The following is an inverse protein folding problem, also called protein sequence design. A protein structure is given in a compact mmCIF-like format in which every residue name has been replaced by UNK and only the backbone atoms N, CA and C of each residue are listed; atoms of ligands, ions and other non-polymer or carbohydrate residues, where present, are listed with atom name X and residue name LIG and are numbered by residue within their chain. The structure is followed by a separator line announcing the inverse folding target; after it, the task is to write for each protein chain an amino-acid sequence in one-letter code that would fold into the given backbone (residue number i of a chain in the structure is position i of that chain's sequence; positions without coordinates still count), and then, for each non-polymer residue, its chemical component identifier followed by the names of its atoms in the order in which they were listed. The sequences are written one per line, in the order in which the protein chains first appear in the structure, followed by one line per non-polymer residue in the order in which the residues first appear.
data_IF_028480150627
#
_entry.id   IF_028480150627
#
_cell.length_a   1.000
_cell.length_b   1.000
_cell.length_c   1.000
_cell.angle_alpha   90.00
_cell.angle_beta   90.00
_cell.angle_gamma   90.00
#
_symmetry.space_group_name_H-M   'P 1'
#
loop_
_entity.id
_entity.type
_entity.pdbx_description
1 polymer ?
#
# COMPACT_ATOMS: atom_id res chain seq x y z
N UNK A 1 42.80 -12.88 26.78
CA UNK A 1 42.51 -13.46 25.42
C UNK A 1 40.99 -13.55 25.80
N UNK A 2 40.27 -11.89 26.45
CA UNK A 2 38.86 -12.22 26.91
C UNK A 2 38.41 -10.18 26.44
N UNK A 3 39.15 -9.22 25.45
CA UNK A 3 38.94 -8.39 25.33
C UNK A 3 38.59 -8.11 23.91
N UNK A 4 38.21 -8.86 23.31
CA UNK A 4 38.12 -8.36 21.97
C UNK A 4 36.22 -9.00 21.18
N UNK A 5 35.36 -9.13 21.96
CA UNK A 5 33.76 -9.04 21.50
C UNK A 5 33.11 -8.04 21.96
N UNK A 6 33.95 -6.73 22.23
CA UNK A 6 32.88 -5.50 21.93
C UNK A 6 33.35 -5.30 20.80
N UNK A 7 32.40 -5.79 20.10
CA UNK A 7 32.20 -5.14 18.71
C UNK A 7 30.72 -4.02 18.87
N UNK A 8 31.39 -3.05 18.73
CA UNK A 8 30.56 -1.65 18.59
C UNK A 8 29.20 -2.61 18.23
N UNK A 9 28.00 -2.34 18.17
CA UNK A 9 26.47 -2.67 17.71
C UNK A 9 26.86 -1.36 18.09
N UNK A 10 26.64 -0.21 16.90
CA UNK A 10 26.11 1.24 16.77
C UNK A 10 24.89 0.95 17.50
N UNK A 11 24.89 1.79 18.38
CA UNK A 11 23.57 2.14 19.16
C UNK A 11 22.85 3.26 18.19
N UNK A 12 22.03 1.98 17.41
CA UNK A 12 21.40 2.36 16.28
C UNK A 12 19.49 2.62 16.96
N UNK A 13 19.84 3.78 17.20
CA UNK A 13 18.27 4.81 17.57
C UNK A 13 17.71 5.13 16.93
N UNK A 14 16.28 5.53 17.52
CA UNK A 14 15.45 6.25 16.84
C UNK A 14 15.87 7.70 17.47
N UNK A 15 15.51 8.80 16.33
CA UNK A 15 16.12 10.36 16.68
C UNK A 15 14.80 10.83 17.90
N UNK A 16 14.66 10.93 18.76
CA UNK A 16 14.16 11.25 20.15
C UNK A 16 13.58 12.53 19.23
N UNK A 17 14.16 13.53 19.09
CA UNK A 17 13.84 15.32 18.81
C UNK A 17 12.89 15.08 17.54
N UNK A 18 13.53 13.86 16.33
CA UNK A 18 12.51 14.06 14.99
C UNK A 18 10.80 13.50 15.18
N UNK A 19 11.29 12.42 16.43
CA UNK A 19 10.19 11.93 16.75
C UNK A 19 9.11 12.85 18.06
N UNK A 20 9.62 13.16 18.82
CA UNK A 20 8.90 13.97 19.25
C UNK A 20 8.02 15.67 18.13
N UNK A 21 8.71 15.94 17.25
CA UNK A 21 8.34 17.05 16.78
C UNK A 21 7.12 16.21 15.42
N UNK A 22 7.14 14.99 15.10
CA UNK A 22 6.67 14.53 14.48
C UNK A 22 5.37 14.18 15.33
N UNK A 23 5.34 13.99 16.63
CA UNK A 23 4.32 13.42 17.25
C UNK A 23 3.68 14.92 17.75
N UNK A 24 4.61 16.22 17.80
CA UNK A 24 3.76 17.30 17.82
C UNK A 24 2.97 17.65 16.78
N UNK A 25 3.28 17.32 15.53
CA UNK A 25 3.07 17.23 14.26
C UNK A 25 1.06 16.24 14.51
N UNK A 26 1.57 15.37 14.70
CA UNK A 26 -0.12 14.73 14.75
C UNK A 26 -1.34 15.11 15.82
N UNK A 27 -0.62 16.00 16.92
CA UNK A 27 -1.03 16.82 17.86
C UNK A 27 -1.67 18.06 17.35
N UNK A 28 -1.07 18.70 16.43
CA UNK A 28 -1.30 20.03 15.63
C UNK A 28 -2.55 19.70 14.67
N UNK A 29 -2.59 18.11 14.09
CA UNK A 29 -3.45 17.87 12.88
C UNK A 29 -4.84 17.62 13.97
N UNK A 30 -4.67 17.48 14.88
CA UNK A 30 -6.05 16.49 15.76
C UNK A 30 -6.61 17.82 16.26
N UNK A 31 -6.13 18.37 16.59
CA UNK A 31 -6.75 19.94 16.83
C UNK A 31 -7.64 20.53 15.70
N UNK A 32 -6.82 20.76 14.44
CA UNK A 32 -7.00 21.15 12.78
C UNK A 32 -8.66 19.85 12.61
N UNK A 33 -8.91 18.57 12.81
CA UNK A 33 -10.22 18.01 12.86
C UNK A 33 -10.88 18.46 14.15
N UNK A 34 -10.52 18.80 15.07
CA UNK A 34 -11.43 18.96 16.39
C UNK A 34 -12.00 20.60 16.06
N UNK A 35 -11.12 21.87 15.52
CA UNK A 35 -11.69 22.76 14.76
C UNK A 35 -13.01 22.64 13.40
N UNK A 36 -12.37 21.95 12.85
CA UNK A 36 -13.47 21.31 11.49
C UNK A 36 -14.45 20.59 11.97
N UNK A 37 -14.85 19.95 12.72
CA UNK A 37 -16.04 19.14 13.24
C UNK A 37 -16.69 20.42 14.38
N UNK A 38 -16.28 21.73 15.05
CA UNK A 38 -17.05 22.52 15.45
C UNK A 38 -17.40 23.87 14.51
N UNK A 39 -17.75 23.45 13.65
CA UNK A 39 -17.83 24.25 12.16
C UNK A 39 -17.44 25.96 12.33
N UNK A 40 -16.85 26.52 13.21
CA UNK A 40 -16.59 27.56 13.42
C UNK A 40 -15.39 28.46 12.80
N UNK A 41 -14.57 27.29 12.52
CA UNK A 41 -12.88 28.04 11.30
C UNK A 41 -12.93 26.65 10.12
N UNK A 42 -13.63 27.09 9.08
CA UNK A 42 -13.76 26.14 7.89
C UNK A 42 -12.31 26.18 7.25
N UNK A 43 -11.49 27.22 7.25
CA UNK A 43 -10.46 27.41 6.29
C UNK A 43 -9.05 27.11 7.54
N UNK A 44 -9.52 27.96 8.59
CA UNK A 44 -8.19 27.95 9.27
C UNK A 44 -7.95 26.19 10.17
N UNK A 45 -8.88 25.68 10.04
CA UNK A 45 -8.80 23.90 10.37
C UNK A 45 -8.02 22.85 9.27
N UNK A 46 -8.13 23.65 8.01
CA UNK A 46 -7.69 22.81 6.86
C UNK A 46 -6.01 22.81 6.78
N UNK A 47 -5.68 24.58 6.93
CA UNK A 47 -4.40 25.04 7.30
C UNK A 47 -3.80 24.20 8.29
N UNK A 48 -4.28 24.35 9.64
CA UNK A 48 -3.75 23.75 10.77
C UNK A 48 -3.33 22.14 10.93
N UNK A 49 -4.30 21.59 9.51
CA UNK A 49 -4.51 20.37 9.54
C UNK A 49 -2.90 20.19 8.51
N UNK A 50 -3.07 20.63 7.70
CA UNK A 50 -1.60 20.72 6.40
C UNK A 50 -0.15 21.02 7.44
N UNK A 51 -0.50 21.77 7.88
CA UNK A 51 0.92 22.11 9.18
C UNK A 51 1.31 20.91 9.84
N UNK A 52 0.03 20.30 10.41
CA UNK A 52 0.09 19.59 11.61
C UNK A 52 0.76 18.41 10.94
N UNK A 53 0.10 17.93 9.33
CA UNK A 53 0.02 16.62 8.80
C UNK A 53 2.11 17.14 8.30
N UNK A 54 2.53 18.21 7.76
CA UNK A 54 3.58 18.59 7.26
C UNK A 54 4.74 18.31 8.08
N UNK A 55 4.34 18.59 9.67
CA UNK A 55 5.47 18.55 10.48
C UNK A 55 5.41 17.20 11.47
N UNK A 56 4.48 16.13 11.21
CA UNK A 56 4.44 15.06 11.73
C UNK A 56 4.87 14.07 10.58
N UNK A 57 5.02 14.57 9.05
CA UNK A 57 6.04 13.86 8.04
C UNK A 57 7.31 14.26 8.19
N UNK A 58 8.13 16.00 7.66
CA UNK A 58 9.18 15.75 7.53
C UNK A 58 10.63 15.72 8.31
N UNK A 59 10.12 15.44 10.15
CA UNK A 59 11.21 15.74 11.18
C UNK A 59 11.56 14.21 10.77
N UNK A 60 10.53 13.42 10.76
CA UNK A 60 11.50 12.05 10.66
C UNK A 60 11.84 11.57 9.38
N UNK A 61 11.57 11.78 8.23
CA UNK A 61 12.12 11.93 7.07
C UNK A 61 13.69 12.74 6.98
N UNK A 62 13.65 13.13 7.46
CA UNK A 62 14.79 14.30 7.26
C UNK A 62 15.62 13.55 8.27
N UNK A 63 15.39 13.09 9.43
CA UNK A 63 16.52 12.30 9.86
C UNK A 63 16.70 10.86 9.43
N UNK A 64 16.10 10.29 9.16
CA UNK A 64 16.33 8.95 8.25
C UNK A 64 16.95 8.97 7.10
N UNK A 65 17.02 10.39 6.45
CA UNK A 65 17.51 10.33 4.93
C UNK A 65 19.06 11.14 5.54
N UNK A 66 19.11 12.00 6.36
CA UNK A 66 20.41 12.63 6.47
C UNK A 66 21.19 12.05 7.76
N UNK A 67 20.61 11.22 8.57
CA UNK A 67 21.49 10.78 9.77
C UNK A 67 22.01 8.91 9.43
N UNK A 68 22.95 8.68 9.35
CA UNK A 68 23.31 7.10 9.01
C UNK A 68 23.23 6.23 10.58
N UNK A 69 23.48 6.85 11.35
CA UNK A 69 23.20 6.53 12.84
C UNK A 69 21.72 6.15 13.12
N UNK A 70 20.98 6.84 12.44
CA UNK A 70 19.45 6.66 12.80
C UNK A 70 18.87 5.16 12.28
N UNK A 71 18.33 4.19 13.14
CA UNK A 71 17.51 2.73 12.69
C UNK A 71 16.56 3.11 11.46
N UNK A 72 16.88 2.82 10.52
CA UNK A 72 16.10 3.41 8.91
C UNK A 72 14.54 2.65 9.14
N UNK A 73 14.47 1.19 9.19
CA UNK A 73 13.14 0.89 9.49
C UNK A 73 12.39 0.50 10.72
N UNK A 74 12.75 0.76 12.00
CA UNK A 74 12.08 1.78 13.12
C UNK A 74 11.72 2.89 12.94
N UNK A 75 12.70 3.68 12.39
CA UNK A 75 12.08 4.67 12.06
C UNK A 75 10.83 5.20 11.19
N UNK A 76 10.97 4.34 10.24
CA UNK A 76 10.10 4.16 9.00
C UNK A 76 9.15 3.82 9.96
N UNK A 77 8.85 2.89 10.43
CA UNK A 77 7.58 1.90 11.34
C UNK A 77 6.91 3.39 12.36
N UNK A 78 7.70 3.61 12.60
CA UNK A 78 7.06 5.19 13.81
C UNK A 78 6.47 6.45 13.02
N UNK A 79 7.38 6.72 11.53
CA UNK A 79 6.59 7.48 10.70
C UNK A 79 4.89 6.92 9.94
N UNK A 80 5.31 5.60 9.66
CA UNK A 80 4.06 5.01 9.36
C UNK A 80 2.86 5.45 10.43
N UNK A 81 2.84 4.80 11.50
CA UNK A 81 2.08 4.85 12.47
C UNK A 81 1.62 6.51 12.88
N UNK A 82 2.58 6.96 13.00
CA UNK A 82 2.08 8.63 13.35
C UNK A 82 1.10 8.69 12.29
N UNK A 83 1.34 8.33 11.18
CA UNK A 83 0.54 8.85 9.32
C UNK A 83 -0.79 8.08 10.06
N UNK A 84 -0.46 7.23 10.29
CA UNK A 84 -1.99 6.69 10.07
C UNK A 84 -2.88 6.71 11.57
N UNK A 85 -2.10 6.99 12.88
CA UNK A 85 -3.16 7.97 13.33
C UNK A 85 -3.63 9.17 13.54
N UNK A 86 -3.09 9.91 12.46
CA UNK A 86 -3.32 11.18 12.06
C UNK A 86 -4.70 10.63 11.28
N UNK A 87 -5.05 9.89 10.25
CA UNK A 87 -6.24 9.65 9.64
C UNK A 87 -7.07 8.77 10.76
N UNK A 88 -7.10 8.01 11.87
CA UNK A 88 -7.05 7.34 12.44
C UNK A 88 -8.83 8.52 13.38
N UNK A 89 -7.16 9.25 14.13
CA UNK A 89 -8.22 10.38 14.78
C UNK A 89 -9.23 11.43 13.94
N UNK A 90 -9.48 11.33 12.43
CA UNK A 90 -10.61 12.04 11.81
C UNK A 90 -11.73 11.63 12.97
N UNK A 91 -11.74 10.52 13.13
CA UNK A 91 -13.16 9.65 13.26
C UNK A 91 -12.70 8.00 14.36
N UNK A 92 -11.95 8.60 15.12
CA UNK A 92 -11.83 7.46 16.19
C UNK A 92 -12.92 6.81 16.41
N UNK A 93 -14.34 6.90 16.68
CA UNK A 93 -15.35 5.92 17.34
C UNK A 93 -16.21 5.44 16.59
N UNK A 94 -15.93 5.49 15.36
CA UNK A 94 -16.51 5.00 14.30
C UNK A 94 -15.88 4.97 12.36
N UNK A 95 -15.10 3.82 11.88
CA UNK A 95 -14.83 3.79 11.04
C UNK A 95 -16.16 4.42 9.63
N UNK A 96 -16.02 6.05 9.48
CA UNK A 96 -17.14 6.07 8.44
C UNK A 96 -16.76 6.18 6.97
N UNK A 97 -15.61 5.89 6.50
CA UNK A 97 -15.57 5.67 4.98
C UNK A 97 -16.70 5.41 4.31
N UNK A 98 -16.51 4.78 2.84
CA UNK A 98 -17.93 3.89 2.25
C UNK A 98 -17.82 2.87 2.05
N UNK A 99 -16.14 2.25 1.67
CA UNK A 99 -15.67 0.61 1.88
C UNK A 99 -16.23 0.50 3.36
N UNK A 100 -15.80 1.31 4.30
CA UNK A 100 -15.20 1.11 5.80
C UNK A 100 -16.97 0.75 6.40
N UNK A 101 -17.87 1.24 6.16
CA UNK A 101 -19.09 1.01 6.48
C UNK A 101 -19.56 -0.19 5.83
N UNK A 102 -19.32 -0.58 4.57
CA UNK A 102 -19.53 -2.19 4.15
C UNK A 102 -18.97 -3.14 4.63
N UNK A 103 -17.26 -2.93 5.41
CA UNK A 103 -16.82 -4.34 5.38
C UNK A 103 -17.81 -4.26 7.32
N UNK A 104 -17.91 -2.79 7.67
CA UNK A 104 -17.99 -3.19 9.02
C UNK A 104 -19.61 -3.85 8.76
N UNK A 105 -20.42 -3.40 8.17
CA UNK A 105 -21.26 -4.24 8.05
C UNK A 105 -21.33 -5.61 8.00
N UNK A 106 -20.51 -6.33 7.18
CA UNK A 106 -20.28 -7.96 6.84
C UNK A 106 -19.76 -8.31 8.57
N UNK A 107 -18.90 -7.30 8.89
CA UNK A 107 -18.42 -7.83 10.07
C UNK A 107 -19.09 -7.99 11.49
N UNK A 108 -20.00 -6.96 11.78
CA UNK A 108 -21.57 -7.11 12.43
C UNK A 108 -22.37 -8.34 12.37
N UNK A 109 -22.26 -8.68 10.88
CA UNK A 109 -23.62 -9.89 10.27
C UNK A 109 -22.58 -10.84 10.80
N UNK A 110 -21.59 -11.71 10.52
CA UNK A 110 -20.77 -12.70 11.20
C UNK A 110 -20.70 -12.92 12.63
N UNK A 111 -20.46 -11.62 13.38
CA UNK A 111 -20.42 -11.16 14.61
C UNK A 111 -21.73 -12.13 15.10
N UNK A 112 -22.80 -11.45 14.77
CA UNK A 112 -24.24 -11.58 15.19
C UNK A 112 -24.63 -12.87 15.23
N UNK A 113 -24.76 -13.53 13.69
CA UNK A 113 -25.06 -14.86 13.09
C UNK A 113 -24.44 -15.81 13.56
N UNK A 114 -22.99 -15.60 13.71
CA UNK A 114 -22.31 -16.85 14.13
C UNK A 114 -21.85 -17.57 12.69
N UNK A 115 -21.75 -16.50 11.31
CA UNK A 115 -21.59 -17.85 9.96
C UNK A 115 -20.63 -16.96 9.43
N UNK A 116 -20.20 -17.35 8.47
CA UNK A 116 -18.93 -16.81 7.48
C UNK A 116 -20.17 -16.49 6.30
N UNK A 117 -20.89 -17.19 5.80
CA UNK A 117 -22.30 -17.25 5.45
C UNK A 117 -23.12 -15.78 5.22
N UNK A 118 -22.98 -14.79 4.97
CA UNK A 118 -23.69 -13.77 5.32
C UNK A 118 -23.80 -12.83 3.89
N UNK A 119 -24.75 -11.94 4.03
CA UNK A 119 -25.06 -11.00 2.73
C UNK A 119 -24.67 -9.77 2.92
N UNK A 120 -24.36 -9.18 1.54
CA UNK A 120 -23.80 -7.97 1.99
C UNK A 120 -24.31 -7.22 0.39
N UNK A 121 -25.62 -6.67 0.36
CA UNK A 121 -26.41 -5.93 -1.05
C UNK A 121 -25.55 -4.97 -1.72
N UNK A 122 -24.91 -3.86 -1.07
CA UNK A 122 -23.99 -3.10 -1.49
C UNK A 122 -22.43 -3.28 -1.52
N UNK A 123 -22.19 -4.22 -1.44
CA UNK A 123 -21.13 -4.84 -1.64
C UNK A 123 -20.83 -6.68 -2.02
N UNK A 124 -21.63 -6.79 -2.76
CA UNK A 124 -22.30 -8.35 -3.02
C UNK A 124 -21.01 -9.26 -2.64
N UNK A 125 -19.75 -9.13 -3.40
CA UNK A 125 -18.23 -10.11 -3.40
C UNK A 125 -17.91 -10.23 -2.51
N UNK A 126 -18.14 -9.27 -1.50
CA UNK A 126 -17.50 -9.17 0.26
C UNK A 126 -17.29 -10.53 1.01
N UNK A 127 -18.34 -10.87 1.34
CA UNK A 127 -19.09 -11.70 2.02
C UNK A 127 -18.33 -13.29 1.46
N UNK A 128 -17.60 -13.36 0.03
CA UNK A 128 -17.19 -14.65 0.15
C UNK A 128 -14.98 -14.30 -0.26
N UNK A 129 -14.93 -13.40 0.17
CA UNK A 129 -13.21 -12.74 0.94
C UNK A 129 -13.76 -12.69 2.48
N UNK A 130 -13.83 -13.39 3.27
CA UNK A 130 -14.00 -12.59 4.44
C UNK A 130 -12.75 -13.01 5.19
N UNK A 131 -11.68 -12.95 4.62
CA UNK A 131 -9.71 -12.61 5.63
C UNK A 131 -10.27 -11.29 6.74
N UNK A 132 -10.31 -9.99 5.84
CA UNK A 132 -10.73 -9.12 6.86
C UNK A 132 -11.47 -8.65 7.86
N UNK A 133 -12.50 -9.45 7.77
CA UNK A 133 -13.53 -9.64 8.91
C UNK A 133 -13.40 -10.59 9.87
N UNK A 134 -12.57 -11.85 9.31
CA UNK A 134 -11.87 -13.08 10.34
C UNK A 134 -10.83 -12.61 11.05
N UNK A 135 -10.00 -11.60 10.38
CA UNK A 135 -8.87 -11.26 11.60
C UNK A 135 -9.34 -10.30 12.31
N UNK A 136 -10.05 -9.89 12.05
CA UNK A 136 -10.95 -8.09 13.20
C UNK A 136 -11.20 -8.74 14.48
N UNK A 137 -12.18 -10.54 14.24
CA UNK A 137 -12.77 -10.91 15.15
C UNK A 137 -12.15 -12.22 15.75
N UNK A 138 -11.04 -12.64 15.14
CA UNK A 138 -9.54 -12.94 15.95
C UNK A 138 -8.98 -12.07 17.15
N UNK A 139 -9.00 -11.07 16.54
CA UNK A 139 -8.42 -9.75 17.41
C UNK A 139 -9.31 -9.55 18.48
N UNK A 140 -10.20 -9.20 18.42
CA UNK A 140 -11.76 -9.43 19.56
C UNK A 140 -11.26 -10.27 20.04
N UNK A 141 -11.41 -11.05 19.77
CA UNK A 141 -11.66 -12.71 20.73
C UNK A 141 -10.38 -13.38 21.31
N UNK A 142 -9.34 -12.60 21.04
CA UNK A 142 -8.41 -12.98 21.89
C UNK A 142 -7.92 -11.96 22.88
N UNK A 143 -7.94 -10.44 22.22
CA UNK A 143 -7.75 -9.69 23.15
C UNK A 143 -8.99 -8.74 23.97
N UNK A 144 -10.11 -9.28 24.16
CA UNK A 144 -11.42 -8.94 24.70
C UNK A 144 -11.96 -7.40 23.87
N UNK A 145 -11.03 -6.54 23.32
CA UNK A 145 -11.05 -5.24 23.22
C UNK A 145 -12.35 -5.04 21.86
N UNK A 146 -12.72 -3.74 22.16
CA UNK A 146 -14.38 -3.24 21.26
C UNK A 146 -14.50 -3.36 20.21
N UNK A 147 -14.55 -3.39 18.84
CA UNK A 147 -14.45 -3.46 17.45
C UNK A 147 -13.81 -2.39 16.76
N UNK A 148 -13.71 -1.71 17.17
CA UNK A 148 -13.14 -0.12 16.66
C UNK A 148 -11.79 0.04 16.78
N UNK A 149 -11.48 -0.87 18.22
CA UNK A 149 -9.94 -1.25 18.50
C UNK A 149 -9.73 -2.22 18.08
N UNK A 150 -10.35 -3.21 17.92
CA UNK A 150 -9.57 -4.52 16.92
C UNK A 150 -10.28 -4.03 15.61
N UNK A 151 -10.03 -3.28 15.00
CA UNK A 151 -10.18 -2.52 13.51
C UNK A 151 -8.63 -1.99 13.55
N UNK A 152 -8.85 -1.07 14.53
CA UNK A 152 -7.48 -0.11 14.73
C UNK A 152 -6.30 -0.46 15.10
N UNK A 153 -6.57 -2.20 15.53
CA UNK A 153 -4.99 -2.75 16.12
C UNK A 153 -4.90 -3.60 14.88
N UNK A 154 -5.78 -3.91 13.98
CA UNK A 154 -5.53 -4.50 12.96
C UNK A 154 -4.83 -3.76 11.39
N UNK A 155 -5.65 -2.67 11.19
CA UNK A 155 -5.20 -1.95 10.45
C UNK A 155 -3.51 -1.23 10.45
N UNK A 156 -3.41 -1.10 11.72
CA UNK A 156 -1.81 -0.42 12.87
C UNK A 156 -1.25 -1.85 12.58
N UNK A 157 -1.08 -2.98 12.40
CA UNK A 157 -0.33 -4.17 12.21
C UNK A 157 0.01 -4.49 10.88
N UNK A 158 -1.20 -4.21 9.57
CA UNK A 158 -1.24 -4.08 8.17
C UNK A 158 -0.41 -3.37 7.85
N UNK A 159 -0.03 -1.65 8.20
CA UNK A 159 0.34 -0.83 8.26
C UNK A 159 1.99 -0.95 8.32
N UNK A 160 2.46 -1.40 9.49
CA UNK A 160 3.90 -1.88 9.91
C UNK A 160 4.08 -2.83 8.44
N UNK A 161 3.39 -4.13 8.53
CA UNK A 161 3.90 -4.72 7.55
C UNK A 161 4.16 -4.62 5.90
N UNK A 162 3.44 -3.61 5.28
CA UNK A 162 3.44 -3.16 4.25
C UNK A 162 4.40 -2.27 4.06
N UNK A 163 5.01 -1.32 5.13
CA UNK A 163 6.17 -0.74 5.25
C UNK A 163 7.30 -1.80 5.79
N UNK A 164 7.21 -2.88 5.55
CA UNK A 164 8.43 -3.52 6.15
C UNK A 164 8.63 -4.61 4.96
N UNK A 165 7.35 -4.88 4.35
CA UNK A 165 7.42 -5.35 2.98
C UNK A 165 8.48 -4.90 1.91
N UNK A 166 8.08 -3.33 1.82
CA UNK A 166 8.42 -2.61 0.83
C UNK A 166 10.27 -2.61 1.45
N UNK A 167 10.38 -2.06 2.68
CA UNK A 167 11.70 -2.06 2.97
C UNK A 167 12.53 -3.30 2.59
N UNK A 168 12.04 -4.37 2.80
CA UNK A 168 12.43 -5.53 2.78
C UNK A 168 12.81 -6.28 1.18
N UNK A 169 11.99 -5.92 0.31
CA UNK A 169 11.87 -6.28 -1.25
C UNK A 169 12.92 -5.51 -1.69
N UNK A 170 12.88 -4.10 -1.52
CA UNK A 170 14.11 -3.36 -2.25
C UNK A 170 15.35 -3.10 -1.51
N UNK A 171 15.45 -3.69 -0.31
CA UNK A 171 16.90 -4.10 0.21
C UNK A 171 17.54 -5.42 -0.06
N UNK A 172 16.78 -6.35 -0.65
CA UNK A 172 16.79 -7.90 -0.71
C UNK A 172 17.32 -7.56 -2.52
N UNK A 173 16.69 -6.80 -3.59
CA UNK A 173 17.34 -6.24 -4.75
C UNK A 173 18.03 -5.32 -4.58
N UNK A 174 18.75 -4.39 -3.63
CA UNK A 174 19.62 -3.43 -4.18
C UNK A 174 20.81 -3.72 -3.21
N UNK A 175 20.29 -4.74 -1.62
CA UNK A 175 21.47 -4.58 -0.88
C UNK A 175 21.85 -3.78 0.12
N UNK A 176 20.62 -2.15 -0.02
CA UNK A 176 21.11 -1.09 -0.06
C UNK A 176 19.78 -0.74 0.65
N UNK A 177 20.45 -0.29 2.14
CA UNK A 177 18.98 0.09 3.08
C UNK A 177 18.40 1.63 2.37
N UNK A 178 19.43 2.14 2.41
CA UNK A 178 19.06 3.75 2.09
C UNK A 178 17.94 3.83 0.27
N UNK A 179 18.83 2.94 -0.08
CA UNK A 179 17.69 2.82 -1.27
C UNK A 179 16.25 2.69 -0.55
N UNK A 180 16.28 1.20 0.31
CA UNK A 180 15.35 0.76 0.66
C UNK A 180 14.46 1.79 2.05
N UNK A 181 14.92 3.03 2.31
CA UNK A 181 14.30 4.19 3.16
C UNK A 181 13.52 4.83 1.89
N UNK A 182 14.30 5.40 1.01
CA UNK A 182 14.04 6.34 -0.02
C UNK A 182 12.64 5.29 -0.94
N UNK A 183 12.73 4.66 -1.13
CA UNK A 183 11.32 3.95 -1.65
C UNK A 183 10.73 3.86 -0.66
N UNK A 184 10.51 3.36 0.60
CA UNK A 184 9.48 3.24 1.60
C UNK A 184 8.76 4.93 1.63
N UNK A 185 9.70 6.05 1.88
CA UNK A 185 9.45 7.37 1.51
C UNK A 185 8.92 7.38 0.49
N UNK A 186 8.69 7.24 -0.67
CA UNK A 186 8.11 7.63 -1.58
C UNK A 186 6.81 7.17 -1.75
N UNK A 187 6.72 5.76 -1.69
CA UNK A 187 5.49 5.15 -0.82
C UNK A 187 4.84 5.92 -0.52
N UNK A 188 5.16 5.97 1.01
CA UNK A 188 4.52 6.72 1.63
C UNK A 188 3.68 8.30 1.86
N UNK A 189 4.76 8.58 0.26
CA UNK A 189 4.18 9.89 -0.50
C UNK A 189 2.90 9.98 -1.28
N UNK A 190 2.56 8.34 -1.33
CA UNK A 190 1.47 7.78 -2.20
C UNK A 190 -0.15 8.50 -1.77
N UNK A 191 -1.11 8.82 -2.88
CA UNK A 191 -2.07 9.19 -1.89
C UNK A 191 -2.78 7.82 -1.15
N UNK A 192 -2.68 7.02 -1.89
CA UNK A 192 -3.35 5.79 -0.94
C UNK A 192 -2.86 5.08 0.44
N UNK A 193 -1.70 5.77 0.34
CA UNK A 193 -1.26 4.75 1.31
C UNK A 193 -1.42 5.89 2.36
N UNK A 194 -1.58 7.34 2.92
CA UNK A 194 -2.30 8.04 4.05
C UNK A 194 -3.47 7.79 3.96
N UNK A 195 -4.88 7.60 2.81
CA UNK A 195 -5.91 7.55 3.13
C UNK A 195 -6.53 6.14 3.02
N UNK A 196 -6.49 5.53 1.79
CA UNK A 196 -7.07 4.65 1.69
C UNK A 196 -7.01 3.36 2.34
N UNK A 197 -5.25 3.05 1.85
CA UNK A 197 -4.63 1.99 2.95
C UNK A 197 -4.78 2.29 4.57
N UNK A 198 -4.95 3.07 4.63
CA UNK A 198 -5.38 3.44 6.82
C UNK A 198 -6.69 3.18 6.60
N UNK A 199 -8.38 2.83 5.71
CA UNK A 199 -9.22 2.71 6.01
C UNK A 199 -9.14 0.88 6.06
N UNK A 200 -10.73 1.00 6.91
CA UNK A 200 -10.73 -0.58 7.04
C UNK A 200 -11.17 -1.41 5.63
N UNK A 201 -10.67 -1.53 4.75
CA UNK A 201 -11.47 -2.06 3.26
C UNK A 201 -10.60 -3.17 3.50
N UNK A 202 -10.87 -4.27 2.74
CA UNK A 202 -10.42 -5.44 2.72
C UNK A 202 -8.92 -5.73 1.81
N UNK A 203 -8.70 -4.59 0.80
CA UNK A 203 -7.41 -4.26 0.10
C UNK A 203 -6.25 -3.44 0.99
N UNK A 204 -6.37 -2.84 2.17
CA UNK A 204 -6.23 -2.62 2.99
C UNK A 204 -4.59 -3.81 3.56
N UNK A 205 -5.58 -5.09 4.24
CA UNK A 205 -5.04 -6.10 4.60
C UNK A 205 -4.23 -6.62 3.28
N UNK A 206 -5.05 -7.26 2.48
CA UNK A 206 -4.36 -8.07 1.42
C UNK A 206 -3.30 -7.36 0.83
N UNK A 207 -3.13 -6.33 0.81
CA UNK A 207 -1.85 -5.45 -0.25
C UNK A 207 -0.69 -5.71 1.01
N UNK A 208 -0.44 -5.75 2.23
CA UNK A 208 0.39 -6.03 3.45
C UNK A 208 0.66 -7.19 3.35
N UNK A 209 -0.31 -8.18 3.33
CA UNK A 209 -0.06 -9.61 3.22
C UNK A 209 0.46 -10.14 1.84
N UNK A 210 -0.08 -9.36 0.71
CA UNK A 210 0.34 -10.08 -0.52
C UNK A 210 2.45 -9.38 -0.86
N UNK A 211 2.39 -7.97 -0.36
CA UNK A 211 3.77 -7.19 -0.78
C UNK A 211 4.54 -8.18 0.39
N UNK A 212 4.22 -8.68 1.40
CA UNK A 212 5.34 -9.34 2.38
C UNK A 212 5.51 -10.76 2.00
N UNK A 213 4.34 -11.28 1.31
CA UNK A 213 4.75 -12.83 0.52
C UNK A 213 5.92 -13.03 -0.98
N UNK A 214 5.09 -11.59 -1.89
CA UNK A 214 6.58 -11.56 -2.72
C UNK A 214 8.12 -10.95 -1.98
N UNK A 215 7.74 -9.84 -1.03
CA UNK A 215 9.31 -9.98 -0.20
C UNK A 215 10.13 -10.59 -0.11
N UNK A 216 9.31 -11.41 1.29
CA UNK A 216 9.69 -13.04 1.27
C UNK A 216 10.31 -13.98 0.66
N UNK A 217 9.97 -14.01 -0.62
CA UNK A 217 9.51 -14.61 -1.82
C UNK A 217 11.14 -14.43 -2.11
N UNK A 218 11.15 -12.97 -3.22
CA UNK A 218 12.70 -12.47 -3.43
C UNK A 218 13.41 -12.67 -2.57
N UNK A 219 13.55 -12.16 -1.29
CA UNK A 219 14.29 -12.74 -0.71
C UNK A 219 15.19 -13.97 -0.14
N UNK A 220 13.93 -15.07 0.09
CA UNK A 220 14.33 -16.45 -0.24
C UNK A 220 15.13 -16.82 -1.93
N UNK A 221 14.80 -16.30 -2.48
CA UNK A 221 15.76 -16.35 -3.73
C UNK A 221 17.06 -16.09 -4.09
N UNK A 222 17.42 -14.49 -3.28
CA UNK A 222 18.29 -14.01 -3.14
C UNK A 222 19.26 -14.70 -2.13
N UNK A 223 18.80 -15.05 -1.23
CA UNK A 223 19.75 -15.73 -0.17
C UNK A 223 19.99 -17.60 -0.56
N UNK A 224 19.63 -18.11 -1.74
CA UNK A 224 19.17 -19.56 -1.86
C UNK A 224 18.67 -20.21 -0.82
N UNK A 225 17.36 -20.16 -0.25
CA UNK A 225 17.26 -20.58 0.88
C UNK A 225 16.40 -21.93 0.47
N UNK A 226 16.26 -23.14 1.23
CA UNK A 226 15.69 -23.97 0.75
C UNK A 226 14.34 -24.07 0.53
N UNK A 227 13.39 -24.76 -0.20
CA UNK A 227 11.68 -25.04 -0.36
C UNK A 227 10.94 -24.48 0.99
N UNK A 228 11.64 -25.16 2.27
CA UNK A 228 10.81 -25.06 3.54
C UNK A 228 10.48 -23.17 4.06
N UNK A 229 11.74 -22.50 3.70
CA UNK A 229 11.41 -20.93 3.45
C UNK A 229 10.11 -20.23 2.65
N UNK A 230 9.86 -21.23 1.95
CA UNK A 230 8.49 -20.71 0.90
C UNK A 230 6.89 -21.26 1.71
N UNK A 231 7.37 -21.36 2.93
CA UNK A 231 5.65 -22.28 3.43
C UNK A 231 5.20 -20.60 3.85
N UNK A 232 5.86 -19.83 4.75
CA UNK A 232 5.37 -18.64 4.96
C UNK A 232 4.89 -17.70 3.61
N UNK A 233 5.43 -17.33 2.68
CA UNK A 233 5.30 -16.84 1.35
C UNK A 233 3.66 -17.37 0.89
N UNK A 234 3.58 -18.57 1.21
CA UNK A 234 2.56 -19.36 0.67
C UNK A 234 1.36 -18.99 1.53
N UNK A 235 1.42 -19.59 2.91
CA UNK A 235 0.25 -19.04 4.12
C UNK A 235 0.15 -17.71 3.60
N UNK A 236 0.71 -16.64 3.65
CA UNK A 236 0.64 -15.13 3.55
C UNK A 236 0.09 -15.10 1.94
N UNK A 237 0.19 -15.65 0.63
CA UNK A 237 -0.44 -15.67 -0.41
C UNK A 237 -1.93 -16.36 -0.15
N UNK A 238 -2.12 -17.51 0.24
CA UNK A 238 -2.98 -17.62 0.75
C UNK A 238 -4.47 -16.93 1.47
N UNK A 239 -3.59 -16.54 2.66
CA UNK A 239 -4.24 -15.25 3.22
C UNK A 239 -4.58 -13.99 2.22
N UNK A 240 -4.01 -13.70 1.91
CA UNK A 240 -4.35 -12.58 0.53
C UNK A 240 -5.40 -12.90 -0.07
N UNK A 241 -6.13 -14.20 -0.89
CA UNK A 241 -6.65 -14.42 -1.72
C UNK A 241 -7.74 -14.70 -0.96
N UNK A 242 -7.83 -15.30 0.22
CA UNK A 242 -8.91 -15.47 1.47
C UNK A 242 -9.58 -13.63 1.57
N UNK A 243 -8.65 -12.65 0.99
CA UNK A 243 -9.13 -11.55 1.63
C UNK A 243 -9.58 -10.76 0.68
N UNK A 244 -8.81 -11.24 -0.47
CA UNK A 244 -9.19 -9.61 -1.98
C UNK A 244 -8.78 -10.68 -3.07
N UNK A 245 -9.69 -10.66 -4.00
CA UNK A 245 -9.52 -11.37 -5.08
C UNK A 245 -8.62 -10.86 -5.88
N UNK A 246 -8.72 -9.02 -6.34
CA UNK A 246 -7.73 -8.45 -7.41
C UNK A 246 -6.04 -8.60 -6.44
N UNK A 247 -5.96 -8.37 -5.29
CA UNK A 247 -4.16 -8.48 -4.65
C UNK A 247 -3.91 -9.33 -4.68
N UNK A 248 -5.04 -10.36 -4.66
CA UNK A 248 -4.80 -12.01 -4.72
C UNK A 248 -4.53 -12.32 -5.87
N UNK A 249 -4.58 -12.06 -6.95
CA UNK A 249 -4.61 -12.20 -8.27
C UNK A 249 -3.24 -11.33 -8.85
N UNK A 250 -3.07 -10.18 -8.10
CA UNK A 250 -2.05 -9.68 -8.17
C UNK A 250 -0.38 -10.51 -7.72
N UNK A 251 -0.56 -10.84 -6.61
CA UNK A 251 0.20 -11.23 -6.02
C UNK A 251 0.91 -12.67 -6.50
N UNK A 252 -0.31 -13.41 -7.00
CA UNK A 252 0.15 -14.62 -7.26
C UNK A 252 1.12 -14.53 -8.95
N UNK A 253 0.34 -13.35 -9.84
CA UNK A 253 0.66 -12.54 -11.38
C UNK A 253 2.23 -12.41 -11.03
N UNK A 254 2.95 -11.66 -9.92
CA UNK A 254 4.24 -10.92 -9.43
C UNK A 254 4.40 -12.37 -9.02
N UNK A 255 4.71 -13.64 -8.57
CA UNK A 255 5.37 -14.43 -8.40
C UNK A 255 5.37 -15.32 -9.26
N UNK A 256 4.38 -15.58 -10.17
CA UNK A 256 4.65 -16.18 -11.93
C UNK A 256 5.37 -15.33 -12.63
N UNK A 257 5.62 -14.44 -12.88
CA UNK A 257 6.24 -13.79 -13.74
C UNK A 257 7.94 -13.98 -12.84
N UNK A 258 7.92 -13.95 -11.78
CA UNK A 258 9.24 -14.00 -11.10
C UNK A 258 10.12 -15.82 -11.45
N UNK A 259 9.10 -16.24 -11.44
CA UNK A 259 9.33 -17.83 -12.34
C UNK A 259 9.79 -17.94 -13.00
N UNK A 260 8.73 -17.42 -14.23
CA UNK A 260 9.05 -17.33 -15.50
C UNK A 260 10.44 -16.83 -15.94
N UNK A 261 10.95 -15.67 -14.96
CA UNK A 261 11.98 -15.23 -15.51
C UNK A 261 13.35 -15.47 -14.63
N UNK A 262 13.24 -16.34 -13.65
CA UNK A 262 13.80 -17.82 -13.00
C UNK A 262 14.25 -18.62 -14.01
N UNK A 263 12.66 -18.94 -15.06
CA UNK A 263 13.02 -20.43 -15.39
C UNK A 263 14.07 -20.08 -16.79
N UNK A 264 13.49 -18.65 -17.43
CA UNK A 264 14.05 -18.55 -18.83
C UNK A 264 15.72 -17.98 -18.50
N UNK A 265 15.94 -17.75 -16.79
CA UNK A 265 17.27 -17.84 -16.59
C UNK A 265 18.58 -18.98 -16.44
N UNK A 266 17.53 -20.12 -16.67
CA UNK A 266 18.25 -21.47 -16.37
C UNK A 266 19.39 -21.52 -15.16
N UNK A 267 19.07 -21.62 -13.82
CA UNK A 267 20.24 -22.05 -12.97
C UNK A 267 19.73 -21.58 -11.79
N UNK A 268 19.14 -21.04 -11.33
CA UNK A 268 18.94 -21.27 -9.68
C UNK A 268 18.65 -22.50 -9.04
N UNK A 269 18.90 -22.77 -8.00
CA UNK A 269 18.44 -24.16 -6.60
C UNK A 269 17.42 -23.14 -6.31
N UNK A 270 16.86 -22.35 -6.24
CA UNK A 270 15.66 -21.96 -5.58
C UNK A 270 14.51 -21.81 -6.64
N UNK A 271 14.09 -22.28 -8.36
CA UNK A 271 12.99 -22.60 -8.58
C UNK A 271 12.14 -23.62 -8.22
N UNK A 272 12.54 -24.41 -7.60
CA UNK A 272 11.96 -25.84 -7.15
C UNK A 272 10.93 -25.64 -5.79
N UNK A 273 11.61 -24.62 -5.18
CA UNK A 273 10.52 -23.37 -3.88
C UNK A 273 9.62 -22.98 -4.38
N UNK A 274 10.57 -21.71 -5.13
CA UNK A 274 9.70 -21.15 -5.93
C UNK A 274 8.13 -21.54 -6.59
N UNK A 275 8.50 -23.00 -7.51
CA UNK A 275 7.33 -23.20 -8.49
C UNK A 275 6.97 -23.68 -7.67
N UNK A 276 6.85 -24.92 -6.60
CA UNK A 276 5.62 -25.48 -5.61
C UNK A 276 5.02 -24.26 -4.42
N UNK A 277 5.40 -23.07 -4.56
CA UNK A 277 4.68 -21.58 -4.32
C UNK A 277 3.79 -21.40 -4.88
N UNK A 278 4.28 -21.00 -6.61
CA UNK A 278 3.45 -20.86 -7.58
C UNK A 278 2.15 -21.87 -8.12
N UNK A 279 2.56 -22.99 -7.86
CA UNK A 279 1.58 -23.89 -8.21
C UNK A 279 0.52 -24.05 -7.33
N UNK A 280 0.89 -24.03 -6.10
CA UNK A 280 -0.39 -24.00 -4.50
C UNK A 280 -0.44 -22.71 -4.95
N UNK A 281 -0.14 -21.92 -4.50
CA UNK A 281 -1.09 -20.70 -5.13
C UNK A 281 -1.77 -20.50 -6.10
N UNK A 282 -1.56 -20.40 -7.01
CA UNK A 282 -2.49 -20.79 -8.19
C UNK A 282 -3.59 -21.86 -8.37
N UNK A 283 -3.28 -22.79 -7.83
CA UNK A 283 -4.37 -23.89 -7.67
C UNK A 283 -5.49 -23.28 -6.55
N UNK A 284 -4.77 -23.24 -5.31
CA UNK A 284 -5.68 -22.36 -4.33
C UNK A 284 -6.38 -21.35 -4.80
N UNK A 285 -5.91 -20.10 -5.58
CA UNK A 285 -6.60 -19.12 -6.32
C UNK A 285 -7.75 -19.33 -7.08
N UNK A 286 -7.45 -21.09 -8.43
CA UNK A 286 -8.72 -21.09 -9.18
C UNK A 286 -9.47 -21.45 -8.22
N UNK A 287 -9.69 -22.39 -7.42
CA UNK A 287 -10.24 -23.28 -6.22
C UNK A 287 -11.33 -22.16 -5.69
N UNK A 288 -10.56 -20.68 -4.96
CA UNK A 288 -11.45 -20.36 -4.24
C UNK A 288 -12.68 -19.34 -4.87
N UNK A 289 -11.75 -19.06 -6.82
CA UNK A 289 -12.16 -17.73 -7.23
C UNK A 289 -13.55 -18.94 -7.72
N UNK A 290 -13.12 -20.09 -8.28
CA UNK A 290 -14.32 -20.77 -8.60
C UNK A 290 -15.60 -21.30 -7.97
N UNK A 291 -15.32 -20.82 -6.49
CA UNK A 291 -17.04 -20.91 -5.67
C UNK A 291 -17.45 -19.47 -5.52
N UNK A 292 -16.99 -18.75 -5.85
CA UNK A 292 -17.23 -17.75 -5.95
C UNK A 292 -17.64 -17.03 -7.32
N UNK A 293 -17.04 -17.30 -8.44
CA UNK A 293 -17.19 -16.97 -9.75
C UNK A 293 -18.39 -16.17 -10.04
N UNK A 294 -19.80 -16.46 -9.79
CA UNK A 294 -21.24 -16.16 -10.37
C UNK A 294 -20.99 -14.75 -9.65
N UNK A 295 -20.71 -14.89 -8.88
CA UNK A 295 -20.73 -13.68 -7.92
C UNK A 295 -19.81 -12.44 -8.25
N UNK A 296 -18.57 -12.66 -8.02
CA UNK A 296 -17.23 -11.97 -9.40
C UNK A 296 -17.68 -11.27 -10.36
N UNK A 297 -18.14 -12.53 -11.18
CA UNK A 297 -18.50 -12.00 -12.93
C UNK A 297 -19.66 -11.08 -12.57
N UNK A 298 -20.46 -11.16 -11.41
CA UNK A 298 -21.69 -10.34 -11.73
C UNK A 298 -21.42 -8.69 -11.26
N UNK A 299 -20.41 -8.73 -10.53
CA UNK A 299 -19.87 -7.70 -9.70
C UNK A 299 -18.76 -6.78 -10.72
N UNK A 300 -17.84 -7.66 -11.05
CA UNK A 300 -16.92 -7.31 -11.94
C UNK A 300 -17.24 -6.87 -13.62
N UNK A 301 -18.61 -7.65 -13.78
CA UNK A 301 -18.22 -6.86 -15.48
C UNK A 301 -19.60 -5.90 -15.96
N UNK A 302 -19.78 -5.06 -15.05
CA UNK A 302 -20.40 -3.74 -14.60
C UNK A 302 -19.14 -2.39 -14.98
N UNK A 303 -18.28 -3.12 -14.04
CA UNK A 303 -17.04 -2.02 -14.07
C UNK A 303 -16.13 -2.13 -15.06
N UNK A 304 -16.04 -3.27 -15.40
CA UNK A 304 -14.94 -3.26 -16.78
C UNK A 304 -15.47 -2.82 -18.10
N UNK A 305 -16.60 -3.33 -18.33
CA UNK A 305 -17.85 -2.78 -19.40
C UNK A 305 -17.23 -1.11 -19.09
N UNK A 306 -18.03 -0.69 -18.25
CA UNK A 306 -17.88 1.01 -17.95
C UNK A 306 -16.65 1.11 -18.29
N UNK A 307 -15.62 0.82 -17.77
CA UNK A 307 -14.09 1.38 -17.53
C UNK A 307 -13.36 1.15 -19.78
N UNK A 308 -14.02 0.24 -19.76
CA UNK A 308 -13.71 0.01 -21.17
C UNK A 308 -14.32 1.45 -22.23
N UNK A 309 -15.61 1.19 -22.64
CA UNK A 309 -16.59 2.42 -23.11
C UNK A 309 -16.28 3.54 -22.76
N UNK A 310 -15.58 4.06 -21.14
CA UNK A 310 -15.15 5.20 -21.24
C UNK A 310 -13.74 6.04 -21.65
N UNK A 311 -13.10 4.84 -21.85
CA UNK A 311 -11.81 4.67 -22.80
C UNK A 311 -11.94 5.24 -24.08
N UNK A 312 -12.85 4.43 -24.54
CA UNK A 312 -13.51 4.94 -25.74
C UNK A 312 -14.11 6.32 -26.51
N UNK A 313 -14.57 6.74 -25.25
CA UNK A 313 -15.30 8.17 -24.96
C UNK A 313 -14.43 9.15 -24.86
N UNK A 314 -13.03 8.67 -24.27
CA UNK A 314 -12.11 9.54 -24.51
C UNK A 314 -11.14 10.20 -25.96
N UNK A 315 -11.33 9.36 -26.49
CA UNK A 315 -11.23 8.84 -27.85
C UNK A 315 -12.28 10.17 -28.70
N UNK A 316 -13.35 10.05 -28.54
CA UNK A 316 -14.68 10.80 -29.32
C UNK A 316 -14.85 11.73 -28.68
N UNK A 317 -14.84 13.20 -28.54
CA UNK A 317 -14.78 14.18 -27.80
C UNK A 317 -15.86 14.63 -27.02
N UNK A 318 -17.18 13.81 -27.40
CA UNK A 318 -18.04 14.53 -26.73
C UNK A 318 -18.82 13.66 -25.58
N UNK A 319 -18.28 12.55 -24.82
CA UNK A 319 -18.35 12.58 -23.55
C UNK A 319 -18.66 13.60 -22.56
N UNK A 320 -20.04 13.49 -21.45
CA UNK A 320 -19.98 14.42 -20.40
C UNK A 320 -18.49 13.85 -19.45
N UNK A 321 -17.63 15.37 -19.71
CA UNK A 321 -16.11 15.49 -18.51
C UNK A 321 -16.81 15.42 -17.24
N UNK A 322 -16.22 15.27 -16.02
CA UNK A 322 -15.73 15.41 -14.86
C UNK A 322 -15.55 16.94 -14.82
N UNK A 323 -16.14 17.87 -14.34
CA UNK A 323 -15.38 19.20 -13.81
C UNK A 323 -14.43 18.72 -12.84
N UNK A 324 -13.22 19.21 -13.23
CA UNK A 324 -11.88 19.19 -12.57
C UNK A 324 -12.06 19.50 -11.33
N UNK A 325 -10.98 19.32 -10.10
CA UNK A 325 -11.31 20.21 -8.92
C UNK A 325 -12.67 20.82 -8.71
N UNK A 326 -13.50 19.43 -8.91
CA UNK A 326 -14.91 19.76 -8.18
C UNK A 326 -15.05 18.61 -7.24
N UNK A 327 -15.92 18.76 -6.28
CA UNK A 327 -16.31 17.11 -5.52
C UNK A 327 -17.51 16.68 -5.52
N UNK A 328 -17.94 15.31 -5.17
CA UNK A 328 -18.87 14.99 -5.65
C UNK A 328 -20.47 15.61 -5.18
N UNK A 329 -20.09 16.51 -4.42
CA UNK A 329 -21.02 18.03 -3.34
C UNK A 329 -21.15 19.09 -4.78
N UNK A 330 -20.79 18.85 -5.62
CA UNK A 330 -20.39 20.16 -6.59
C UNK A 330 -19.54 21.29 -6.28
N UNK A 331 -18.68 21.22 -4.51
CA UNK A 331 -17.79 22.35 -4.33
C UNK A 331 -16.76 22.31 -5.11
N UNK A 332 -16.59 23.13 -5.25
CA UNK A 332 -15.08 23.62 -6.17
C UNK A 332 -13.88 23.47 -4.93
N UNK A 333 -12.75 22.83 -5.18
CA UNK A 333 -11.08 22.99 -4.32
C UNK A 333 -10.94 24.23 -4.32
N UNK A 334 -10.23 24.69 -3.30
CA UNK A 334 -10.04 25.75 -3.43
C UNK A 334 -8.62 25.89 -4.17
N UNK A 335 -8.37 27.14 -5.01
CA UNK A 335 -7.13 27.01 -5.73
C UNK A 335 -5.93 26.58 -5.37
N UNK A 336 -5.61 27.18 -3.88
CA UNK A 336 -4.04 26.72 -3.51
C UNK A 336 -3.99 25.06 -3.36
N UNK A 337 -5.28 24.63 -3.26
CA UNK A 337 -5.21 23.30 -2.72
C UNK A 337 -5.09 22.29 -4.60
N UNK A 338 -5.52 23.20 -5.37
CA UNK A 338 -5.62 22.87 -7.14
C UNK A 338 -4.58 23.06 -7.24
N UNK A 339 -3.58 23.66 -7.35
CA UNK A 339 -2.19 24.21 -7.57
C UNK A 339 -1.09 23.01 -6.85
N UNK A 340 -1.44 23.28 -5.07
CA UNK A 340 -0.54 22.19 -4.65
C UNK A 340 -1.36 20.27 -5.60
N UNK A 341 -2.03 20.09 -5.83
CA UNK A 341 -2.29 18.33 -6.30
C UNK A 341 -1.41 18.81 -7.81
N UNK A 342 -1.43 20.18 -8.45
CA UNK A 342 -0.73 20.00 -9.75
C UNK A 342 0.27 19.85 -9.30
N UNK A 343 1.42 20.89 -8.98
CA UNK A 343 2.54 20.65 -8.18
C UNK A 343 3.20 19.03 -8.28
N UNK A 344 2.37 18.79 -7.05
CA UNK A 344 2.74 17.08 -6.97
C UNK A 344 2.56 16.11 -8.22
N UNK A 345 1.80 16.62 -8.86
CA UNK A 345 1.46 15.21 -10.05
C UNK A 345 2.64 15.71 -10.97
N UNK A 346 3.34 16.93 -11.39
CA UNK A 346 4.50 17.47 -12.05
C UNK A 346 5.53 16.89 -11.10
N UNK A 347 5.74 17.02 -10.49
CA UNK A 347 7.07 16.68 -9.27
C UNK A 347 6.95 15.22 -9.29
N UNK A 348 5.97 14.44 -9.20
CA UNK A 348 6.17 12.71 -9.43
C UNK A 348 6.64 12.50 -10.53
N UNK A 349 5.81 12.97 -11.92
CA UNK A 349 6.11 12.99 -13.07
C UNK A 349 7.99 13.04 -13.25
N UNK A 350 8.42 14.24 -12.98
CA UNK A 350 9.64 14.27 -12.92
C UNK A 350 10.53 13.60 -12.31
N UNK A 351 9.94 13.03 -11.33
CA UNK A 351 10.75 12.05 -10.20
C UNK A 351 11.02 10.94 -10.95
N UNK A 352 10.21 10.49 -11.65
CA UNK A 352 9.63 9.05 -12.63
C UNK A 352 10.43 9.13 -13.68
N UNK A 353 10.41 10.40 -14.34
CA UNK A 353 11.19 10.25 -15.65
C UNK A 353 12.58 10.91 -15.62
N UNK A 354 13.08 10.99 -14.14
CA UNK A 354 14.45 11.52 -13.57
C UNK A 354 14.89 9.91 -13.35
N UNK A 355 14.43 9.26 -12.68
CA UNK A 355 14.50 7.89 -12.04
C UNK A 355 14.89 6.56 -13.47
N UNK A 356 13.71 6.94 -14.55
CA UNK A 356 14.31 6.16 -15.52
C UNK A 356 15.55 6.40 -16.11
N UNK A 357 15.90 7.63 -16.54
CA UNK A 357 16.88 8.07 -17.06
C UNK A 357 18.09 8.45 -16.30
N UNK A 358 18.35 7.86 -14.92
CA UNK A 358 19.08 8.06 -14.05
C UNK A 358 20.62 6.86 -14.28
N UNK A 359 21.43 6.84 -13.50
CA UNK A 359 22.78 5.78 -14.15
C UNK A 359 22.59 4.24 -13.48
N UNK A 360 21.83 4.05 -12.24
CA UNK A 360 21.81 3.46 -11.57
C UNK A 360 21.17 1.88 -12.53
N UNK A 361 20.44 2.07 -13.75
CA UNK A 361 20.38 0.42 -14.37
C UNK A 361 21.48 0.08 -14.83
N UNK A 362 23.12 0.84 -15.05
CA UNK A 362 24.11 0.21 -15.63
C UNK A 362 24.89 -0.39 -14.99
N UNK A 363 24.96 -0.73 -13.66
CA UNK A 363 25.92 -1.21 -12.59
C UNK A 363 25.73 -2.51 -12.77
N UNK A 364 26.95 -3.30 -12.91
CA UNK A 364 26.72 -4.99 -13.15
C UNK A 364 26.73 -5.24 -11.24
N UNK A 365 25.98 -6.37 -10.76
CA UNK A 365 25.97 -6.95 -9.36
C UNK A 365 24.93 -6.74 -9.00
N UNK A 366 24.19 -8.03 -8.77
CA UNK A 366 22.97 -8.56 -8.18
C UNK A 366 21.50 -8.21 -8.56
N UNK A 367 21.02 -8.82 -9.38
CA UNK A 367 19.55 -8.66 -10.07
C UNK A 367 19.67 -7.21 -10.69
N UNK A 368 20.47 -6.89 -11.56
CA UNK A 368 20.59 -5.44 -12.13
C UNK A 368 19.03 -4.97 -12.34
N UNK A 369 19.24 -3.97 -11.73
CA UNK A 369 17.71 -2.74 -11.72
C UNK A 369 17.68 -2.73 -13.36
N UNK A 370 17.87 -2.79 -14.61
CA UNK A 370 17.83 -3.17 -15.99
C UNK A 370 16.66 -4.46 -15.75
N UNK A 371 16.53 -5.40 -15.27
CA UNK A 371 15.84 -6.38 -14.59
C UNK A 371 14.26 -6.21 -14.16
N UNK A 372 14.24 -4.84 -14.09
CA UNK A 372 13.13 -4.50 -13.35
C UNK A 372 12.03 -3.54 -14.71
N UNK A 373 12.19 -4.03 -15.88
CA UNK A 373 11.33 -3.90 -17.00
C UNK A 373 9.33 -3.37 -16.43
N UNK A 374 9.23 -4.55 -16.24
CA UNK A 374 7.99 -4.92 -15.04
C UNK A 374 7.09 -3.44 -13.88
N UNK A 375 8.53 -3.43 -13.68
CA UNK A 375 8.33 -2.45 -12.31
C UNK A 375 8.40 -0.71 -12.94
N UNK A 376 9.40 -0.73 -13.99
CA UNK A 376 9.04 0.40 -14.92
C UNK A 376 8.20 0.82 -15.41
N UNK A 377 7.93 -0.03 -16.57
CA UNK A 377 6.21 -0.56 -17.25
C UNK A 377 5.25 -0.07 -16.09
N UNK A 378 5.15 -0.68 -15.05
CA UNK A 378 4.16 -0.28 -13.29
C UNK A 378 4.26 1.38 -13.18
N UNK A 379 5.49 1.82 -12.84
CA UNK A 379 5.43 3.19 -12.38
C UNK A 379 5.16 4.15 -13.72
N UNK A 380 5.25 3.55 -15.07
CA UNK A 380 5.03 4.35 -16.07
C UNK A 380 3.76 4.63 -16.81
N UNK A 381 2.79 3.93 -15.43
CA UNK A 381 1.19 3.96 -15.28
C UNK A 381 0.59 5.24 -14.87
N UNK A 382 1.90 5.59 -13.96
CA UNK A 382 1.60 6.82 -13.23
C UNK A 382 0.18 8.02 -14.08
N UNK A 383 1.01 8.53 -14.99
CA UNK A 383 0.44 9.90 -15.89
C UNK A 383 -0.83 8.98 -16.44
N UNK A 384 -0.88 7.57 -17.05
CA UNK A 384 -2.31 7.43 -17.18
C UNK A 384 -3.51 7.32 -16.41
N UNK A 385 -3.11 6.78 -15.30
CA UNK A 385 -4.19 6.60 -14.09
C UNK A 385 -4.29 7.93 -13.54
N UNK A 386 -3.32 9.28 -13.33
CA UNK A 386 -3.93 10.84 -13.72
C UNK A 386 -5.40 11.19 -14.81
N UNK A 387 -4.67 10.72 -16.48
CA UNK A 387 -5.36 10.68 -17.47
C UNK A 387 -7.07 10.37 -17.07
N UNK A 388 -6.58 8.97 -16.77
CA UNK A 388 -8.27 8.14 -16.41
C UNK A 388 -8.91 9.06 -15.20
N UNK A 389 -8.23 9.41 -14.46
CA UNK A 389 -9.55 10.18 -13.44
C UNK A 389 -10.19 11.35 -13.98
N UNK A 390 -10.08 11.59 -15.21
CA UNK A 390 -10.83 12.62 -15.81
C UNK A 390 -12.01 12.67 -16.51
N UNK A 391 -12.56 10.94 -16.55
CA UNK A 391 -13.88 10.20 -16.52
C UNK A 391 -14.19 10.01 -15.31
N UNK A 392 -15.75 10.61 -14.92
CA UNK A 392 -16.19 9.83 -13.66
C UNK A 392 -16.56 8.33 -13.51
N UNK A 393 -16.47 7.52 -14.64
CA UNK A 393 -16.70 6.15 -14.84
C UNK A 393 -15.26 4.99 -14.39
N UNK A 394 -14.10 5.83 -14.71
CA UNK A 394 -12.75 5.28 -14.67
C UNK A 394 -12.26 5.98 -13.45
N UNK A 395 -12.58 6.85 -12.70
CA UNK A 395 -11.94 7.80 -11.69
C UNK A 395 -11.65 7.03 -10.53
N UNK A 396 -12.79 5.97 -9.92
CA UNK A 396 -12.66 5.46 -9.09
C UNK A 396 -11.17 4.32 -9.24
N UNK A 397 -11.17 3.64 -10.71
CA UNK A 397 -10.72 2.68 -10.62
C UNK A 397 -9.06 2.91 -10.63
N UNK A 398 -8.70 3.84 -12.06
CA UNK A 398 -8.05 4.82 -11.52
C UNK A 398 -7.34 5.23 -10.34
N UNK A 399 -8.26 5.61 -9.25
CA UNK A 399 -8.14 5.87 -7.92
C UNK A 399 -7.33 4.83 -7.23
N UNK A 400 -7.91 3.63 -6.91
CA UNK A 400 -7.37 2.27 -6.43
C UNK A 400 -6.72 1.85 -7.18
N UNK A 401 -6.07 1.97 -8.66
CA UNK A 401 -5.14 1.28 -9.30
C UNK A 401 -3.57 2.18 -9.09
N UNK A 402 -3.88 2.71 -8.55
CA UNK A 402 -2.33 4.19 -7.54
C UNK A 402 -1.76 3.43 -7.12
N UNK A 403 -2.85 2.95 -6.32
CA UNK A 403 -1.75 1.94 -4.84
C UNK A 403 -1.09 0.67 -5.48
N UNK A 404 -0.96 0.09 -6.80
CA UNK A 404 -0.31 -0.66 -7.12
C UNK A 404 1.05 0.10 -8.04
N UNK A 405 0.47 0.95 -8.73
CA UNK A 405 1.32 1.94 -9.51
C UNK A 405 2.36 2.59 -8.55
N UNK A 406 2.24 2.74 -7.64
CA UNK A 406 3.19 3.77 -6.26
C UNK A 406 4.35 2.74 -6.09
N UNK A 407 4.02 1.18 -5.86
CA UNK A 407 5.44 0.52 -5.84
C UNK A 407 5.65 0.25 -7.01
N UNK A 408 5.43 0.15 -8.40
CA UNK A 408 6.19 0.71 -9.28
C UNK A 408 7.11 1.55 -8.79
N UNK A 409 6.66 2.88 -8.51
CA UNK A 409 7.54 4.44 -8.49
C UNK A 409 7.96 4.32 -7.61
N UNK A 410 7.52 3.38 -6.33
CA UNK A 410 8.69 3.77 -4.98
C UNK A 410 10.35 3.14 -5.23
N UNK A 411 10.05 1.89 -5.92
CA UNK A 411 11.14 0.74 -6.65
C UNK A 411 12.11 1.35 -7.56
N UNK A 412 11.38 2.01 -8.13
CA UNK A 412 12.26 2.90 -9.16
C UNK A 412 12.94 4.31 -8.92
N UNK A 413 12.29 4.72 -7.76
CA UNK A 413 12.74 6.30 -7.32
C UNK A 413 14.17 5.98 -6.57
N UNK A 414 13.35 4.80 -4.84
CA UNK A 414 14.19 4.26 -4.50
C UNK A 414 15.61 3.59 -5.13
N UNK A 415 15.37 3.10 -5.93
CA UNK A 415 16.47 3.03 -6.87
C UNK A 415 17.54 3.89 -7.42
N UNK A 416 17.31 4.69 -8.25
CA UNK A 416 17.93 6.06 -8.51
C UNK A 416 18.06 7.10 -7.58
N UNK A 417 18.06 6.91 -6.45
CA UNK A 417 18.50 7.76 -5.15
C UNK A 417 19.82 8.21 -4.77
N UNK A 418 20.84 6.69 -4.87
CA UNK A 418 22.51 6.52 -5.00
C UNK A 418 22.97 7.13 -6.58
N UNK A 419 23.99 7.75 -6.43
CA UNK A 419 24.95 8.12 -7.63
C UNK A 419 26.40 7.29 -7.54
#
# INVERSE_FOLDING_TARGET
MTDSIKQTIPDVTVDIKALTLSALGLLITSIGYAAGRSGNYSHLAVEIFFVGLTLSFSPLCYSVLRNEKVAKLPTLKWLGAILFLSVFFLNPMLPDGFDELLHQTTLWQISYFHTLNVSNTLLPISPNYPGLESATLFIRKFTGLPFNLSICVLLFLARLLLIDAIFRFVNCVTSNEAMSTVAVLAYMGSPQFYSFNAGYSYETLAISLGAQAVALAVCAIRRGLPRKNYFLPLLLTMATIVTHHIVGLATVGALLCLYLYLVIRRGSKSLGGLGVLVMLSTAFLTLWTAISFHQLYTYLQPIFSSAIKSLGSLFTLGSSQRTLFHGASGIATPLPEELMMLVAAGLWCVLIAYSIFSRPWRQEGVISIRYFFPIVVIAALLPFTLIARLAPLTAEVAGRSTTFVFFGVAVLVGAASIK
#
